data_IF_897240603128
#
_entry.id   IF_897240603128
#
_cell.length_a   1.000
_cell.length_b   1.000
_cell.length_c   1.000
_cell.angle_alpha   90.00
_cell.angle_beta   90.00
_cell.angle_gamma   90.00
#
_symmetry.space_group_name_H-M   'P 1'
#
loop_
_entity.id
_entity.type
_entity.pdbx_description
1 polymer ?
#
# COMPACT_ATOMS: atom_id res chain seq x y z
N UNK A 1 12.63 -27.65 23.89
CA UNK A 1 12.93 -27.02 22.30
C UNK A 1 11.74 -26.67 21.93
N UNK A 2 11.80 -25.75 21.86
CA UNK A 2 10.89 -24.07 21.05
C UNK A 2 11.40 -24.46 20.20
N UNK A 3 10.52 -26.02 19.02
CA UNK A 3 10.57 -25.92 18.13
C UNK A 3 9.60 -24.56 17.03
N UNK A 4 10.42 -23.88 16.75
CA UNK A 4 9.40 -22.45 15.91
C UNK A 4 9.83 -23.14 14.61
N UNK A 5 9.27 -23.39 13.64
CA UNK A 5 9.21 -23.62 12.57
C UNK A 5 8.76 -22.09 11.79
N UNK A 6 9.80 -20.92 12.25
CA UNK A 6 10.08 -20.15 11.41
C UNK A 6 9.61 -20.19 9.72
N UNK A 7 8.97 -18.91 9.39
CA UNK A 7 8.94 -18.28 7.89
C UNK A 7 8.71 -19.28 6.73
N UNK A 8 7.37 -19.54 5.65
CA UNK A 8 7.27 -19.54 4.31
C UNK A 8 6.45 -18.89 4.22
N UNK A 9 4.95 -19.17 5.21
CA UNK A 9 3.81 -18.83 4.40
C UNK A 9 3.10 -17.42 5.12
N UNK A 10 4.33 -16.44 5.41
CA UNK A 10 3.74 -14.85 5.46
C UNK A 10 3.43 -14.22 4.29
N UNK A 11 2.42 -13.81 3.98
CA UNK A 11 2.41 -12.80 2.01
C UNK A 11 3.51 -11.54 2.74
N UNK A 12 3.98 -11.09 1.74
CA UNK A 12 4.82 -10.14 1.64
C UNK A 12 4.31 -9.25 0.58
N UNK A 13 4.99 -8.15 0.08
CA UNK A 13 4.44 -6.87 -0.97
C UNK A 13 5.30 -7.66 -1.88
N UNK A 14 6.60 -8.31 -1.77
CA UNK A 14 7.79 -8.88 -2.95
C UNK A 14 6.67 -9.93 -3.39
N UNK A 15 6.00 -11.18 -2.84
CA UNK A 15 5.40 -11.85 -2.91
C UNK A 15 4.17 -11.72 -3.51
N UNK A 16 3.16 -10.35 -3.10
CA UNK A 16 2.11 -9.77 -4.30
C UNK A 16 2.94 -9.62 -5.49
N UNK A 17 3.61 -8.50 -5.39
CA UNK A 17 4.06 -8.27 -7.14
C UNK A 17 4.84 -9.32 -7.32
N UNK A 18 5.14 -10.28 -7.24
CA UNK A 18 5.63 -11.56 -8.02
C UNK A 18 4.64 -12.18 -8.13
N UNK A 19 3.81 -12.51 -7.84
CA UNK A 19 2.58 -12.87 -8.16
C UNK A 19 1.42 -12.22 -9.25
N UNK A 20 1.49 -11.04 -9.20
CA UNK A 20 1.11 -10.09 -10.30
C UNK A 20 2.26 -10.24 -11.83
N UNK A 21 3.62 -10.63 -11.60
CA UNK A 21 4.64 -10.76 -12.35
C UNK A 21 5.25 -9.57 -12.61
N UNK A 22 5.27 -8.57 -11.65
CA UNK A 22 5.60 -7.42 -12.07
C UNK A 22 7.46 -7.03 -11.79
N UNK A 23 8.53 -6.48 -12.17
CA UNK A 23 9.53 -6.19 -11.44
C UNK A 23 9.25 -4.90 -10.71
N UNK A 24 10.46 -4.64 -9.60
CA UNK A 24 10.31 -4.01 -8.96
C UNK A 24 10.18 -2.58 -9.69
N UNK A 25 11.06 -2.23 -10.89
CA UNK A 25 11.12 -0.90 -12.02
C UNK A 25 9.28 -0.86 -12.20
N UNK A 26 9.09 -2.20 -12.95
CA UNK A 26 7.27 -1.79 -13.41
C UNK A 26 6.63 -1.20 -12.31
N UNK A 27 6.77 -1.84 -10.72
CA UNK A 27 5.39 -1.54 -9.96
C UNK A 27 5.98 -0.32 -9.38
N UNK A 28 7.38 0.42 -9.50
CA UNK A 28 7.41 1.97 -9.16
C UNK A 28 7.09 2.52 -9.88
N UNK A 29 7.20 2.59 -11.42
CA UNK A 29 6.30 2.98 -12.45
C UNK A 29 4.92 3.40 -12.50
N UNK A 30 4.02 2.19 -12.22
CA UNK A 30 2.63 2.13 -11.73
C UNK A 30 2.36 3.43 -10.44
N UNK A 31 2.95 3.16 -9.11
CA UNK A 31 2.45 3.80 -8.32
C UNK A 31 3.10 5.43 -8.61
N UNK A 32 4.18 5.39 -9.21
CA UNK A 32 4.48 6.74 -9.37
C UNK A 32 5.70 7.32 -8.16
N UNK A 33 6.52 6.27 -8.00
CA UNK A 33 7.89 6.19 -7.20
C UNK A 33 8.95 5.83 -7.56
N UNK A 34 9.67 6.07 -6.95
CA UNK A 34 11.33 5.08 -7.18
C UNK A 34 11.76 3.47 -7.10
N UNK A 35 12.59 2.91 -7.69
CA UNK A 35 12.55 1.61 -7.36
C UNK A 35 13.12 1.65 -5.99
N UNK A 36 13.85 2.73 -5.44
CA UNK A 36 14.83 2.33 -3.91
C UNK A 36 13.54 2.31 -2.64
N UNK A 37 12.56 3.11 -3.38
CA UNK A 37 11.05 2.89 -2.51
C UNK A 37 10.76 1.61 -2.61
N UNK A 38 10.48 1.11 -3.64
CA UNK A 38 9.32 -0.37 -3.78
C UNK A 38 10.72 -1.31 -2.85
N UNK A 39 12.23 -1.20 -3.15
CA UNK A 39 13.05 -2.17 -2.62
C UNK A 39 12.96 -1.70 -1.51
N UNK A 40 12.97 -0.51 -0.74
CA UNK A 40 12.83 -0.33 0.78
C UNK A 40 11.69 -1.16 1.32
N UNK A 41 10.50 -0.71 0.82
CA UNK A 41 8.72 -1.38 1.14
C UNK A 41 9.55 -3.11 1.22
N UNK A 42 9.71 -3.48 0.22
CA UNK A 42 10.04 -4.83 0.12
C UNK A 42 11.12 -5.63 1.46
N UNK A 43 11.94 -4.95 1.47
CA UNK A 43 12.58 -4.86 2.76
C UNK A 43 12.16 -4.75 4.33
N UNK A 44 10.93 -3.54 4.30
CA UNK A 44 10.41 -3.47 5.32
C UNK A 44 10.94 -2.37 5.68
N UNK A 45 11.97 -1.69 5.45
CA UNK A 45 11.86 -0.48 6.03
C UNK A 45 11.60 0.75 6.31
N UNK A 46 10.83 1.00 5.97
CA UNK A 46 9.54 2.25 5.49
C UNK A 46 8.48 1.41 5.26
N UNK A 47 6.79 1.85 5.88
CA UNK A 47 5.25 2.04 5.21
C UNK A 47 4.53 2.64 4.04
N UNK A 48 4.52 1.86 3.04
CA UNK A 48 4.34 3.09 2.00
C UNK A 48 2.81 3.87 2.28
N UNK A 49 3.87 5.48 2.51
CA UNK A 49 3.12 6.52 2.68
C UNK A 49 2.30 6.70 0.87
N UNK A 50 1.26 6.96 0.63
CA UNK A 50 0.68 6.90 -0.45
C UNK A 50 -0.78 7.76 -0.40
N UNK A 51 -0.65 8.23 -1.64
CA UNK A 51 -2.28 9.00 -2.03
C UNK A 51 -3.23 8.17 -2.21
N UNK A 52 -4.95 8.52 -1.92
CA UNK A 52 -5.58 7.14 -2.05
C UNK A 52 -5.35 6.79 -3.82
N UNK A 53 -5.26 7.48 -4.83
CA UNK A 53 -4.57 7.42 -6.18
C UNK A 53 -3.52 6.72 -6.15
N UNK A 54 -2.75 6.66 -5.53
CA UNK A 54 -1.50 5.64 -5.27
C UNK A 54 -1.63 4.19 -5.03
N UNK A 55 -2.51 4.70 -3.71
CA UNK A 55 -2.96 3.65 -3.14
C UNK A 55 -3.62 2.48 -4.04
N UNK A 56 -4.79 3.24 -4.58
CA UNK A 56 -5.69 2.30 -6.18
C UNK A 56 -5.02 1.59 -6.87
N UNK A 57 -3.88 2.87 -7.50
CA UNK A 57 -3.11 1.93 -9.32
C UNK A 57 -1.96 1.03 -7.88
N UNK A 58 -1.31 0.97 -6.69
CA UNK A 58 -1.06 0.16 -6.19
C UNK A 58 -1.90 -1.52 -5.97
N UNK A 59 -2.79 -1.33 -5.33
CA UNK A 59 -3.88 -2.42 -5.98
C UNK A 59 -4.03 -2.97 -6.62
N UNK A 60 -4.21 -2.20 -8.16
CA UNK A 60 -4.77 -2.95 -9.18
C UNK A 60 -3.58 -3.33 -10.19
N UNK A 61 -2.36 -2.65 -9.17
CA UNK A 61 -1.15 -3.31 -10.16
C UNK A 61 -0.56 -4.77 -9.72
N UNK A 62 -0.88 -4.45 -8.19
CA UNK A 62 -0.93 -6.33 -7.62
C UNK A 62 -1.83 -7.25 -7.84
N UNK A 63 -3.09 -6.87 -8.43
CA UNK A 63 -3.92 -7.24 -8.15
C UNK A 63 -4.60 -8.22 -7.22
N UNK A 64 -4.14 -7.34 -6.10
CA UNK A 64 -5.08 -7.54 -4.67
C UNK A 64 -5.94 -6.45 -3.82
N UNK A 65 -6.86 -7.14 -2.64
CA UNK A 65 -7.58 -6.54 -2.29
C UNK A 65 -6.62 -5.27 -0.97
N UNK A 66 -7.33 -4.41 -0.41
CA UNK A 66 -6.67 -3.69 0.66
C UNK A 66 -6.16 -4.33 1.69
N UNK A 67 -6.71 -5.38 2.24
CA UNK A 67 -6.67 -6.38 3.30
C UNK A 67 -5.80 -7.26 2.94
N UNK A 68 -5.57 -8.04 1.85
CA UNK A 68 -4.12 -8.77 1.26
C UNK A 68 -2.74 -7.65 1.63
N UNK A 69 -2.97 -6.98 1.07
CA UNK A 69 -2.53 -5.73 1.34
C UNK A 69 -1.27 -5.54 2.37
N UNK A 70 -2.87 -4.94 3.33
CA UNK A 70 -2.14 -4.86 4.32
C UNK A 70 -1.29 -5.59 5.52
N UNK A 71 -2.11 -6.97 5.36
CA UNK A 71 -1.79 -8.04 5.85
C UNK A 71 0.02 -8.40 5.06
N UNK A 72 0.56 -8.00 3.96
CA UNK A 72 1.78 -7.97 3.28
C UNK A 72 2.85 -7.23 4.21
N UNK A 73 2.17 -6.18 4.98
CA UNK A 73 3.33 -4.50 5.16
C UNK A 73 2.96 -4.61 6.93
N UNK A 74 2.27 -5.40 7.52
CA UNK A 74 1.84 -5.16 8.84
C UNK A 74 2.98 -5.17 9.87
N UNK A 75 3.76 -5.00 9.56
CA UNK A 75 4.82 -5.89 10.29
C UNK A 75 5.68 -4.72 10.64
N UNK A 76 5.59 -3.48 10.81
CA UNK A 76 6.18 -2.69 11.10
C UNK A 76 6.06 -1.17 11.18
N UNK A 77 5.04 -0.93 12.52
CA UNK A 77 4.82 0.37 12.74
C UNK A 77 5.54 1.52 13.94
N UNK A 78 6.78 1.98 13.03
CA UNK A 78 7.08 3.16 13.58
C UNK A 78 7.22 4.33 12.42
N UNK A 79 6.29 5.10 13.38
CA UNK A 79 6.05 6.75 12.67
C UNK A 79 7.40 7.69 12.45
N UNK A 80 7.58 8.11 11.41
CA UNK A 80 8.43 9.76 11.51
C UNK A 80 7.13 10.44 11.27
N UNK A 81 6.97 11.52 11.71
CA UNK A 81 6.52 12.78 11.23
C UNK A 81 6.72 13.77 10.31
N UNK A 82 6.74 13.94 9.08
CA UNK A 82 6.30 14.91 8.13
C UNK A 82 5.51 14.79 6.97
N UNK A 83 5.03 15.73 6.71
CA UNK A 83 4.01 15.91 5.04
C UNK A 83 2.44 15.14 5.22
N UNK A 84 1.36 16.16 4.24
CA UNK A 84 0.19 15.28 4.50
C UNK A 84 -0.44 13.91 2.97
N UNK A 85 0.34 13.04 3.66
CA UNK A 85 -0.26 11.87 3.02
C UNK A 85 -0.74 10.72 3.45
N UNK A 86 -2.14 10.18 3.43
CA UNK A 86 -2.55 8.98 4.38
C UNK A 86 -1.70 7.84 4.29
N UNK A 87 -1.24 7.22 5.39
CA UNK A 87 -1.06 5.44 5.37
C UNK A 87 -2.02 4.97 5.07
N UNK A 88 -1.72 3.18 4.53
CA UNK A 88 -2.69 2.65 4.25
C UNK A 88 -3.55 2.12 5.29
N UNK A 89 -2.96 2.14 6.49
CA UNK A 89 -4.27 2.30 7.61
C UNK A 89 -4.88 3.14 7.88
N UNK A 90 -4.48 4.55 7.85
CA UNK A 90 -5.18 5.28 7.77
C UNK A 90 -6.76 5.30 6.71
N UNK A 91 -5.94 4.55 5.16
CA UNK A 91 -6.68 4.73 4.20
C UNK A 91 -8.06 3.87 4.41
N UNK A 92 -7.43 2.89 4.91
CA UNK A 92 -8.41 1.45 5.71
C UNK A 92 -9.45 1.99 6.44
N UNK A 93 -9.09 2.68 7.46
CA UNK A 93 -10.10 3.38 8.45
C UNK A 93 -10.96 4.60 7.87
N UNK A 94 -10.70 5.14 6.99
CA UNK A 94 -12.13 6.29 6.34
C UNK A 94 -12.49 5.28 5.08
N UNK A 95 -12.28 4.44 4.82
CA UNK A 95 -12.95 3.70 3.77
C UNK A 95 -14.39 2.87 4.84
N UNK A 96 -13.92 2.69 6.26
CA UNK A 96 -14.78 1.84 7.19
C UNK A 96 -15.62 2.96 7.58
N UNK A 97 -15.25 4.51 8.08
CA UNK A 97 -15.77 5.31 8.79
C UNK A 97 -16.99 5.71 8.01
N UNK A 98 -16.66 5.86 6.43
CA UNK A 98 -17.56 6.91 5.46
C UNK A 98 -18.54 5.53 5.02
N UNK A 99 -18.42 4.73 5.16
CA UNK A 99 -18.70 3.35 4.43
C UNK A 99 -19.07 3.48 2.90
N UNK A 100 -17.94 3.39 2.71
CA UNK A 100 -18.09 4.04 0.57
C UNK A 100 -16.71 2.87 0.71
N UNK A 101 -16.36 3.02 -0.86
CA UNK A 101 -15.09 2.40 -1.42
C UNK A 101 -14.15 2.75 -1.58
N UNK A 102 -12.97 2.37 -2.03
CA UNK A 102 -12.00 3.44 -2.01
C UNK A 102 -11.87 3.64 -3.70
N UNK A 103 -12.95 2.77 -4.54
CA UNK A 103 -13.23 4.19 -5.66
C UNK A 103 -13.70 5.32 -5.99
N UNK A 104 -15.07 4.95 -4.69
CA UNK A 104 -15.82 6.47 -4.31
C UNK A 104 -14.72 7.53 -3.07
N UNK A 105 -13.87 6.83 -2.54
CA UNK A 105 -13.17 7.93 -1.69
C UNK A 105 -12.80 8.68 -3.03
N UNK A 106 -12.08 8.19 -4.04
CA UNK A 106 -10.84 8.69 -4.78
C UNK A 106 -11.91 9.53 -5.77
N UNK A 107 -12.77 9.06 -6.06
CA UNK A 107 -13.81 9.67 -7.17
C UNK A 107 -14.23 11.35 -6.72
N UNK A 108 -14.87 10.97 -5.09
CA UNK A 108 -15.13 11.89 -4.29
C UNK A 108 -13.67 13.14 -4.22
N UNK A 109 -12.46 13.01 -4.54
CA UNK A 109 -11.47 13.91 -3.89
C UNK A 109 -11.44 14.29 -5.55
N UNK A 110 -11.23 13.49 -6.98
CA UNK A 110 -11.40 14.25 -7.63
C UNK A 110 -12.34 15.26 -8.83
N UNK A 111 -13.01 15.21 -8.01
CA UNK A 111 -14.39 15.95 -8.32
C UNK A 111 -14.43 17.32 -7.29
N UNK A 112 -13.82 17.96 -6.86
CA UNK A 112 -13.63 18.94 -6.05
C UNK A 112 -12.80 19.57 -7.07
N UNK A 113 -13.57 20.62 -7.86
CA UNK A 113 -13.16 21.79 -8.76
C UNK A 113 -11.93 22.42 -8.05
N UNK A 114 -11.33 23.01 -7.74
CA UNK A 114 -10.22 24.04 -7.53
C UNK A 114 -11.83 25.15 -6.68
N UNK A 115 -11.86 25.33 -5.95
CA UNK A 115 -12.61 26.54 -5.23
C UNK A 115 -12.05 27.91 -5.98
N UNK A 116 -12.69 28.48 -6.59
CA UNK A 116 -12.44 29.98 -7.32
C UNK A 116 -12.24 31.03 -6.16
#
# INVERSE_FOLDING_TARGET
MVNQKRSDDQLTLAQLRKRAGLTQRKLADIVDVTIKTVSAWERGEHEPYLTLTQTKRLLDGLQCSLEELLVAIERQTQTGEDEPRLTLTQTKRLTEILQCSLDDLVAAMENHPPQE
#
